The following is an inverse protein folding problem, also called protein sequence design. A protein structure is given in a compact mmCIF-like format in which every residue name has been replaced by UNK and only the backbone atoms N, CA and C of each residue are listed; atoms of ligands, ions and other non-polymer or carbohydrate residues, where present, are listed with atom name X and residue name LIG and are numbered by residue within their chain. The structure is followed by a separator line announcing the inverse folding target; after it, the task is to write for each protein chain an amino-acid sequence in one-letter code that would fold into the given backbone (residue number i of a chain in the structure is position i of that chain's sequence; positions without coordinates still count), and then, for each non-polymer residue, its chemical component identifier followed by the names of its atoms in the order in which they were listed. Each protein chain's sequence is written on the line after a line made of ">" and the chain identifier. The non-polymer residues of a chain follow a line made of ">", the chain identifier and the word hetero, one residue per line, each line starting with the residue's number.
data_IF_340376571893
#
_entry.id   IF_340376571893
#
_cell.length_a   1.000
_cell.length_b   1.000
_cell.length_c   1.000
_cell.angle_alpha   90.00
_cell.angle_beta   90.00
_cell.angle_gamma   90.00
#
_symmetry.space_group_name_H-M   'P 1'
#
loop_
_entity.id
_entity.type
_entity.pdbx_description
1 polymer ?
#
# COMPACT_ATOMS: atom_id res chain seq x y z
N UNK A 1 -8.12 7.75 -13.01
CA UNK A 1 -7.36 6.49 -12.44
C UNK A 1 -6.25 6.88 -12.08
N UNK A 2 -5.44 5.66 -11.41
CA UNK A 2 -4.40 5.46 -10.99
C UNK A 2 -3.86 4.23 -11.16
N UNK A 3 -2.66 4.17 -10.92
CA UNK A 3 -2.19 2.58 -11.82
C UNK A 3 -0.67 2.42 -10.20
N UNK A 4 -1.08 1.23 -10.19
CA UNK A 4 0.28 0.42 -9.88
C UNK A 4 1.05 -0.54 -10.23
N UNK A 5 2.42 -0.18 -10.37
CA UNK A 5 3.32 -0.34 -11.19
C UNK A 5 3.87 -1.32 -10.66
N UNK A 6 4.40 -2.70 -11.18
CA UNK A 6 4.85 -3.68 -10.51
C UNK A 6 6.10 -3.91 -11.97
N UNK A 7 7.51 -3.02 -12.15
CA UNK A 7 8.10 -2.93 -13.31
C UNK A 7 9.02 -4.16 -13.26
N UNK A 8 9.52 -4.76 -12.03
CA UNK A 8 9.98 -5.82 -11.85
C UNK A 8 9.42 -6.65 -10.35
N UNK A 9 9.34 -8.29 -10.78
CA UNK A 9 9.45 -8.82 -9.69
C UNK A 9 10.89 -8.92 -9.07
N UNK A 10 12.05 -8.75 -9.48
CA UNK A 10 13.70 -8.98 -8.91
C UNK A 10 13.09 -8.24 -7.45
N UNK A 11 13.90 -8.10 -6.51
CA UNK A 11 14.08 -8.02 -4.91
C UNK A 11 15.41 -8.36 -4.83
N UNK A 12 16.40 -7.32 -3.98
CA UNK A 12 17.24 -7.53 -3.07
C UNK A 12 17.20 -7.75 -1.56
N UNK A 13 15.92 -8.26 -1.37
CA UNK A 13 15.32 -8.50 0.03
C UNK A 13 14.48 -9.92 -0.31
N UNK A 14 14.92 -11.01 0.97
CA UNK A 14 14.19 -12.29 1.28
C UNK A 14 12.94 -12.27 2.14
N UNK A 15 12.19 -11.69 1.82
CA UNK A 15 11.14 -11.07 3.17
C UNK A 15 10.13 -12.18 3.14
N UNK A 16 9.98 -13.01 4.25
CA UNK A 16 9.21 -14.22 4.46
C UNK A 16 7.61 -13.50 4.13
N UNK A 17 6.69 -12.31 4.57
CA UNK A 17 5.72 -11.84 3.96
C UNK A 17 5.40 -11.56 3.30
N UNK A 18 6.05 -11.66 1.79
CA UNK A 18 6.31 -10.36 0.45
C UNK A 18 5.11 -11.36 -0.21
N UNK A 19 4.00 -10.60 -0.28
CA UNK A 19 3.16 -11.16 -1.11
C UNK A 19 2.78 -10.34 -2.72
N UNK A 20 3.90 -9.86 -3.28
CA UNK A 20 4.13 -9.76 -4.36
C UNK A 20 5.43 -11.06 -5.16
N UNK A 21 5.25 -11.80 -4.35
CA UNK A 21 6.67 -13.24 -4.55
C UNK A 21 5.25 -13.77 -5.83
N UNK A 22 6.46 -14.71 -7.01
CA UNK A 22 5.54 -15.29 -7.57
C UNK A 22 4.52 -14.92 -8.66
N UNK A 23 5.24 -13.26 -8.72
CA UNK A 23 4.03 -13.10 -10.11
C UNK A 23 4.11 -12.92 -11.50
N UNK A 24 5.18 -13.43 -11.54
CA UNK A 24 5.87 -13.90 -13.25
C UNK A 24 6.49 -15.26 -13.00
N UNK A 25 6.16 -16.10 -14.33
CA UNK A 25 7.45 -17.24 -14.25
C UNK A 25 8.81 -17.21 -14.78
N UNK A 26 9.09 -15.57 -15.49
CA UNK A 26 10.07 -15.67 -15.80
C UNK A 26 10.65 -14.21 -14.83
N UNK A 27 10.97 -14.08 -13.95
CA UNK A 27 11.97 -13.48 -12.61
C UNK A 27 12.72 -12.29 -13.36
N UNK A 28 13.26 -12.57 -14.94
CA UNK A 28 14.04 -11.58 -15.37
C UNK A 28 12.84 -10.51 -16.03
N UNK A 29 11.66 -10.89 -16.18
CA UNK A 29 10.89 -9.93 -16.90
C UNK A 29 10.71 -8.91 -16.11
N UNK A 30 10.67 -7.33 -17.15
CA UNK A 30 10.78 -6.28 -16.99
C UNK A 30 9.26 -5.50 -17.81
N UNK A 31 8.57 -4.56 -17.15
CA UNK A 31 7.72 -4.22 -17.63
C UNK A 31 8.13 -3.14 -18.58
N UNK A 32 7.61 -3.12 -20.45
CA UNK A 32 8.38 -2.05 -21.51
C UNK A 32 7.22 -1.02 -20.95
N UNK A 33 8.29 0.33 -21.15
CA UNK A 33 7.66 1.62 -21.17
C UNK A 33 6.30 2.00 -21.46
N UNK A 34 6.14 1.32 -22.83
CA UNK A 34 4.79 0.99 -24.10
C UNK A 34 3.73 0.90 -23.82
N UNK A 35 3.51 0.46 -22.62
CA UNK A 35 2.59 -0.19 -22.08
C UNK A 35 2.07 0.77 -20.87
N UNK A 36 2.95 1.57 -20.20
CA UNK A 36 2.80 3.15 -19.45
C UNK A 36 2.28 4.04 -20.40
N UNK A 37 2.84 4.29 -21.32
CA UNK A 37 2.29 5.01 -22.28
C UNK A 37 1.53 4.67 -22.54
N UNK A 38 0.42 4.09 -23.12
CA UNK A 38 -1.06 4.17 -23.49
C UNK A 38 -1.53 3.93 -22.50
N UNK A 39 -1.36 3.94 -21.19
CA UNK A 39 -1.98 3.49 -20.29
C UNK A 39 -2.13 5.09 -19.76
N UNK A 40 -1.34 6.23 -19.62
CA UNK A 40 -1.29 7.33 -19.69
C UNK A 40 -1.68 8.29 -20.82
N UNK A 41 -2.12 7.54 -22.12
CA UNK A 41 -2.74 8.50 -23.20
C UNK A 41 -4.14 7.77 -22.88
N UNK A 42 -4.36 6.66 -22.53
CA UNK A 42 -5.93 6.15 -22.31
C UNK A 42 -6.40 7.40 -20.64
N UNK A 43 -5.49 7.43 -20.13
CA UNK A 43 -6.00 7.93 -18.88
C UNK A 43 -5.66 9.31 -18.31
N UNK A 44 -5.04 10.63 -19.39
CA UNK A 44 -4.36 11.23 -19.67
C UNK A 44 -4.25 12.29 -18.11
N UNK A 45 -5.54 12.21 -17.28
CA UNK A 45 -5.76 12.41 -15.77
C UNK A 45 -5.29 11.57 -14.59
N UNK A 46 -4.65 10.92 -15.11
CA UNK A 46 -3.55 10.27 -13.83
C UNK A 46 -2.66 10.38 -13.33
N UNK A 47 -3.06 10.85 -11.88
CA UNK A 47 -2.29 11.81 -10.69
C UNK A 47 -1.10 11.38 -10.47
N UNK A 48 -1.28 9.76 -9.84
CA UNK A 48 -0.38 8.68 -9.52
C UNK A 48 0.03 7.60 -9.99
N UNK A 49 1.33 6.82 -10.22
CA UNK A 49 1.77 5.75 -10.52
C UNK A 49 2.50 5.50 -8.71
N UNK A 50 1.71 4.57 -8.53
CA UNK A 50 2.87 3.84 -7.41
C UNK A 50 3.10 2.80 -7.90
N UNK A 51 4.64 2.79 -7.26
CA UNK A 51 5.69 2.15 -8.21
C UNK A 51 6.15 1.29 -7.21
N UNK A 52 5.97 -0.34 -7.69
CA UNK A 52 5.87 -1.52 -6.02
C UNK A 52 6.78 -2.55 -6.69
N UNK A 53 6.45 -3.56 -6.11
CA UNK A 53 6.65 -4.95 -7.00
C UNK A 53 7.85 -5.95 -6.18
N UNK A 54 8.70 -6.23 -6.91
CA UNK A 54 9.74 -6.56 -6.07
C UNK A 54 10.74 -5.56 -5.62
N UNK A 55 11.51 -5.07 -5.77
CA UNK A 55 12.06 -3.48 -5.73
C UNK A 55 12.18 -2.64 -6.89
N UNK A 56 11.65 -1.51 -6.91
CA UNK A 56 11.92 -0.09 -7.63
C UNK A 56 13.16 -0.37 -8.12
N UNK A 57 14.29 -0.20 -7.23
CA UNK A 57 15.42 -0.07 -7.49
C UNK A 57 16.20 -1.06 -8.16
N UNK A 58 15.66 -2.65 -8.59
CA UNK A 58 16.30 -3.55 -9.32
C UNK A 58 15.92 -2.69 -10.66
N UNK A 59 15.45 -1.76 -11.27
CA UNK A 59 15.08 -1.04 -11.97
C UNK A 59 16.38 -0.05 -12.33
N UNK A 60 17.12 -0.26 -13.76
CA UNK A 60 17.77 1.34 -13.52
C UNK A 60 17.35 2.83 -13.48
N UNK A 61 17.82 4.05 -13.11
CA UNK A 61 17.20 5.07 -13.06
C UNK A 61 16.76 5.63 -14.06
N UNK A 62 17.41 5.33 -15.61
CA UNK A 62 16.81 6.02 -16.75
C UNK A 62 15.63 5.19 -17.17
N UNK A 63 15.14 4.31 -16.42
CA UNK A 63 13.88 3.49 -17.28
C UNK A 63 12.68 4.33 -16.90
N UNK A 64 12.90 5.66 -14.85
CA UNK A 64 12.24 6.21 -14.18
C UNK A 64 12.23 7.45 -15.19
N UNK A 65 13.50 8.12 -15.68
CA UNK A 65 13.67 9.25 -16.59
C UNK A 65 13.15 9.44 -17.38
N UNK A 66 13.34 8.37 -18.68
CA UNK A 66 12.26 7.79 -19.65
C UNK A 66 10.52 8.14 -19.46
N UNK A 67 10.13 7.69 -18.82
CA UNK A 67 9.00 7.76 -18.18
C UNK A 67 8.69 9.10 -17.44
N UNK A 68 9.43 9.69 -16.81
CA UNK A 68 9.14 11.50 -16.26
C UNK A 68 9.03 11.88 -17.68
N UNK A 69 10.07 12.14 -18.53
CA UNK A 69 10.50 12.41 -19.69
C UNK A 69 8.94 12.33 -20.51
N UNK A 70 8.41 11.17 -20.61
CA UNK A 70 7.13 11.48 -21.57
C UNK A 70 5.99 12.17 -20.52
N UNK A 71 6.17 12.03 -19.59
CA UNK A 71 4.84 12.63 -18.20
C UNK A 71 4.71 14.25 -18.78
N UNK A 72 6.18 14.57 -18.92
CA UNK A 72 6.74 16.15 -18.89
C UNK A 72 6.29 16.40 -20.63
N UNK A 73 6.81 15.65 -21.18
CA UNK A 73 6.68 16.27 -22.72
C UNK A 73 5.06 16.11 -23.22
N UNK A 74 4.05 15.18 -21.94
CA UNK A 74 2.35 15.25 -22.93
C UNK A 74 1.81 16.06 -22.06
N UNK A 75 2.45 16.70 -20.70
CA UNK A 75 1.87 17.50 -19.67
C UNK A 75 0.68 16.69 -18.63
N UNK A 76 1.16 15.34 -18.71
CA UNK A 76 0.43 15.18 -17.58
C UNK A 76 0.63 14.91 -16.43
N UNK A 77 -0.50 15.84 -15.14
CA UNK A 77 0.00 15.53 -13.82
C UNK A 77 0.20 14.55 -13.32
N UNK A 78 0.77 13.58 -13.22
CA UNK A 78 1.14 12.45 -13.16
C UNK A 78 2.56 12.50 -11.95
N UNK A 79 2.71 11.52 -10.80
CA UNK A 79 3.22 12.02 -9.78
C UNK A 79 3.93 10.26 -9.63
N UNK A 80 5.24 9.95 -9.63
CA UNK A 80 5.96 8.71 -9.41
C UNK A 80 5.85 8.60 -7.35
N UNK A 81 5.35 7.63 -7.13
CA UNK A 81 5.02 7.69 -5.80
C UNK A 81 5.71 6.04 -5.71
N UNK A 82 6.93 6.03 -5.03
CA UNK A 82 7.96 4.65 -4.74
C UNK A 82 7.66 4.33 -3.34
N UNK A 83 7.44 2.45 -3.30
CA UNK A 83 7.74 1.90 -2.16
C UNK A 83 8.83 1.18 -3.05
N UNK A 84 10.10 1.55 -1.91
CA UNK A 84 11.50 0.69 -1.52
C UNK A 84 12.00 0.70 -0.34
N UNK A 85 12.66 -0.93 -0.40
CA UNK A 85 13.40 -0.87 0.78
C UNK A 85 14.81 0.04 0.78
N UNK A 86 14.99 1.04 -0.26
CA UNK A 86 15.99 1.51 -0.25
C UNK A 86 17.83 0.93 0.01
N UNK A 87 18.02 -0.35 -0.15
CA UNK A 87 19.13 -0.84 0.13
C UNK A 87 19.78 -0.66 -0.99
N UNK A 88 19.03 -0.47 -2.09
CA UNK A 88 20.39 -0.28 -3.26
C UNK A 88 20.90 0.90 -3.38
N UNK A 89 19.63 2.19 -2.79
CA UNK A 89 20.53 3.86 -2.50
C UNK A 89 21.04 3.61 -1.13
N UNK A 90 20.84 2.59 -0.24
CA UNK A 90 21.95 3.16 0.57
C UNK A 90 23.52 2.57 0.27
N UNK A 91 23.83 2.06 -0.56
CA UNK A 91 24.95 1.11 -1.03
C UNK A 91 25.60 2.18 -1.95
N UNK A 92 24.57 3.09 -3.09
CA UNK A 92 25.05 3.22 -4.28
C UNK A 92 24.20 4.83 -4.14
N UNK A 93 24.00 5.90 -2.78
CA UNK A 93 23.22 6.78 -2.73
C UNK A 93 23.39 8.08 -4.16
N UNK A 94 24.70 7.65 -4.93
CA UNK A 94 24.70 8.72 -6.09
C UNK A 94 24.39 8.38 -7.49
N UNK A 95 23.97 6.58 -7.56
CA UNK A 95 23.14 6.63 -8.71
C UNK A 95 21.44 7.00 -8.42
N UNK A 96 21.00 7.49 -7.65
CA UNK A 96 19.54 7.71 -7.41
C UNK A 96 18.91 8.95 -6.88
N UNK A 97 20.44 9.47 -6.25
CA UNK A 97 20.27 10.81 -6.08
C UNK A 97 19.42 12.04 -6.53
N UNK A 98 19.83 11.84 -8.32
CA UNK A 98 19.22 13.02 -8.90
C UNK A 98 17.44 12.51 -9.09
N UNK A 99 17.41 11.30 -9.24
CA UNK A 99 16.34 10.97 -9.45
C UNK A 99 14.85 10.81 -8.40
N UNK A 100 15.69 11.05 -7.09
CA UNK A 100 14.88 10.90 -5.91
C UNK A 100 14.56 12.42 -5.52
N UNK A 101 15.48 13.35 -6.07
CA UNK A 101 15.36 14.76 -5.72
C UNK A 101 14.45 15.48 -7.16
N UNK A 102 14.09 14.95 -8.20
CA UNK A 102 13.02 15.19 -9.03
C UNK A 102 12.03 15.51 -8.16
N UNK A 103 11.55 16.53 -9.03
CA UNK A 103 9.90 17.22 -8.21
C UNK A 103 8.79 16.58 -8.51
N UNK A 104 8.82 15.26 -9.68
CA UNK A 104 7.86 14.43 -9.86
C UNK A 104 7.99 12.87 -9.36
N UNK A 105 8.67 13.05 -8.21
CA UNK A 105 8.86 11.48 -7.28
C UNK A 105 8.50 12.20 -5.62
N UNK A 106 7.42 11.17 -5.34
CA UNK A 106 7.27 10.64 -4.06
C UNK A 106 8.40 9.78 -3.44
N UNK A 107 9.07 9.59 -2.09
CA UNK A 107 9.42 8.14 -1.73
C UNK A 107 9.46 7.72 -0.43
N UNK A 108 8.51 6.33 -0.57
CA UNK A 108 8.53 5.96 0.69
C UNK A 108 9.03 4.88 0.98
N UNK A 109 9.39 4.16 2.00
CA UNK A 109 10.00 3.43 2.04
C UNK A 109 9.62 1.86 3.29
N UNK A 110 10.31 0.71 3.84
CA UNK A 110 9.52 -0.01 4.60
C UNK A 110 10.33 -0.68 5.32
N UNK A 111 9.85 -0.82 6.77
CA UNK A 111 10.22 -0.93 7.81
C UNK A 111 9.45 -1.98 8.79
N UNK A 112 9.65 -3.35 9.43
CA UNK A 112 9.16 -4.19 10.40
C UNK A 112 9.89 -4.48 11.40
N UNK A 113 9.27 -4.67 12.64
CA UNK A 113 9.74 -5.33 13.35
C UNK A 113 9.54 -6.80 13.33
N UNK A 114 10.31 -7.85 13.71
CA UNK A 114 10.48 -8.91 13.53
C UNK A 114 11.28 -9.78 12.98
N UNK A 115 11.35 -11.01 12.40
CA UNK A 115 12.36 -11.88 11.96
C UNK A 115 11.70 -11.79 9.89
N UNK A 116 10.74 -11.38 9.92
CA UNK A 116 10.10 -11.45 8.48
C UNK A 116 10.68 -10.34 7.52
N UNK A 117 11.62 -9.58 7.68
CA UNK A 117 12.26 -8.98 6.74
C UNK A 117 13.18 -9.26 6.86
N UNK A 118 14.20 -9.88 5.72
CA UNK A 118 15.55 -10.68 5.43
C UNK A 118 15.86 -9.80 4.06
N UNK A 119 17.28 -9.18 4.86
CA UNK A 119 17.97 -8.87 3.51
C UNK A 119 18.70 -10.16 2.56
N UNK A 120 19.07 -10.87 2.97
CA UNK A 120 18.85 -12.29 2.35
C UNK A 120 18.18 -13.51 3.19
N UNK A 121 18.05 -14.69 2.94
CA UNK A 121 17.50 -15.55 3.89
C UNK A 121 18.24 -15.71 5.24
N UNK A 122 17.90 -15.69 6.25
CA UNK A 122 18.49 -15.74 8.10
C UNK A 122 19.09 -14.25 8.06
N UNK A 123 19.06 -13.37 7.50
CA UNK A 123 20.01 -12.23 7.47
C UNK A 123 18.97 -11.26 7.66
N UNK A 124 18.33 -10.91 8.76
CA UNK A 124 17.33 -9.94 9.62
C UNK A 124 17.82 -8.28 9.43
N UNK A 125 16.68 -7.25 8.36
CA UNK A 125 16.81 -6.11 8.42
C UNK A 125 16.68 -5.91 9.65
N UNK A 126 17.17 -5.07 10.36
CA UNK A 126 17.44 -4.54 11.75
C UNK A 126 16.62 -3.32 12.36
N UNK A 127 16.53 -2.84 13.26
CA UNK A 127 16.19 -1.09 13.05
C UNK A 127 17.39 -0.37 13.23
N UNK A 128 18.39 -0.85 13.54
CA UNK A 128 19.88 -0.54 13.11
C UNK A 128 20.15 -0.43 11.98
N UNK A 129 20.04 -1.37 10.79
CA UNK A 129 19.94 -0.87 9.75
C UNK A 129 18.88 0.17 8.95
N UNK A 130 17.79 0.55 9.50
CA UNK A 130 17.23 0.67 8.63
C UNK A 130 17.08 2.38 9.29
N UNK A 131 17.67 2.77 10.61
CA UNK A 131 18.02 4.43 11.09
C UNK A 131 19.35 4.24 10.11
N UNK A 132 19.99 3.61 9.53
CA UNK A 132 20.99 3.99 8.93
C UNK A 132 20.65 4.40 7.46
N UNK A 133 19.75 3.42 6.34
CA UNK A 133 18.96 3.55 5.51
C UNK A 133 18.39 5.11 5.13
N UNK A 134 18.04 5.20 6.41
CA UNK A 134 16.69 6.40 6.82
C UNK A 134 18.04 7.97 6.80
N UNK A 135 19.19 7.64 7.50
CA UNK A 135 19.73 9.09 8.05
C UNK A 135 20.34 9.07 6.14
N UNK A 136 20.84 7.89 5.72
CA UNK A 136 21.55 8.28 4.41
C UNK A 136 20.45 8.53 3.34
N UNK A 137 19.37 8.02 4.01
CA UNK A 137 18.49 9.05 2.67
C UNK A 137 18.49 10.71 3.27
N UNK A 138 18.04 11.25 4.19
CA UNK A 138 17.86 12.30 4.69
C UNK A 138 18.97 13.10 4.09
N UNK A 139 20.52 12.86 4.52
CA UNK A 139 21.88 13.63 3.92
C UNK A 139 21.79 13.51 2.59
N UNK A 140 21.43 12.77 1.24
CA UNK A 140 21.44 12.80 0.32
C UNK A 140 20.17 13.55 -0.44
N UNK A 141 18.81 13.27 -0.11
CA UNK A 141 17.82 13.85 -0.05
C UNK A 141 16.73 14.76 0.91
N UNK A 142 17.32 15.77 1.18
CA UNK A 142 16.97 16.66 2.53
C UNK A 142 15.94 17.42 1.69
N UNK A 143 15.08 17.47 1.28
CA UNK A 143 13.93 18.20 0.57
C UNK A 143 12.63 17.62 0.47
N UNK A 144 13.08 16.39 0.86
CA UNK A 144 12.11 14.65 0.93
C UNK A 144 11.93 14.27 2.04
N UNK A 145 10.61 14.15 2.14
CA UNK A 145 10.32 13.44 3.74
C UNK A 145 10.33 12.26 2.79
N UNK A 146 10.54 11.64 3.98
CA UNK A 146 10.69 9.86 3.78
C UNK A 146 9.55 9.03 4.91
N UNK A 147 8.18 8.84 4.69
CA UNK A 147 7.37 7.81 5.59
C UNK A 147 7.56 6.70 5.67
N UNK A 148 7.39 5.82 5.74
CA UNK A 148 7.72 4.07 6.04
C UNK A 148 6.34 3.42 6.23
N UNK A 149 6.23 2.37 5.32
CA UNK A 149 5.07 1.08 5.56
C UNK A 149 5.76 -0.01 6.66
N UNK A 150 4.73 -0.18 7.62
CA UNK A 150 5.38 -1.91 8.28
C UNK A 150 3.82 -2.84 7.64
N UNK A 151 4.00 -3.75 7.37
CA UNK A 151 3.81 -5.05 7.44
C UNK A 151 3.15 -5.66 8.17
N UNK A 152 1.81 -5.72 8.92
CA UNK A 152 1.16 -6.59 10.04
C UNK A 152 0.69 -7.92 10.06
N UNK A 153 1.57 -8.53 10.35
CA UNK A 153 0.54 -10.19 10.43
C UNK A 153 0.82 -10.87 12.16
N UNK A 154 0.81 -12.10 12.40
CA UNK A 154 0.25 -12.42 13.15
C UNK A 154 1.42 -13.01 14.46
N UNK A 155 2.69 -12.81 13.43
CA UNK A 155 3.95 -12.87 13.93
C UNK A 155 4.50 -11.56 14.90
N UNK A 156 4.48 -10.57 14.12
CA UNK A 156 4.95 -9.13 14.38
C UNK A 156 3.68 -8.30 15.40
N UNK A 157 2.37 -8.57 15.58
CA UNK A 157 1.62 -7.83 15.61
C UNK A 157 1.67 -6.96 17.09
N UNK A 158 2.35 -7.92 17.92
CA UNK A 158 2.58 -7.18 19.56
C UNK A 158 3.86 -6.49 19.12
N UNK A 159 4.61 -6.04 17.90
CA UNK A 159 5.49 -4.82 17.65
C UNK A 159 4.36 -3.45 16.92
N UNK A 160 3.33 -3.22 16.69
CA UNK A 160 2.39 -2.65 16.22
C UNK A 160 2.87 -0.86 16.83
N UNK A 161 2.43 -0.69 18.20
CA UNK A 161 2.74 0.55 18.02
C UNK A 161 4.46 0.51 18.59
N UNK A 162 5.73 -0.28 18.67
CA UNK A 162 6.85 0.03 18.43
C UNK A 162 7.00 1.00 17.14
N UNK A 163 6.18 0.93 16.33
CA UNK A 163 6.58 1.43 14.82
C UNK A 163 6.68 2.75 14.68
N UNK A 164 5.32 2.87 16.04
CA UNK A 164 4.95 4.22 16.02
C UNK A 164 5.89 5.36 16.69
N UNK A 165 6.74 4.32 17.62
CA UNK A 165 7.61 4.86 18.51
C UNK A 165 8.77 5.45 17.47
N UNK A 166 8.65 4.83 16.41
CA UNK A 166 10.32 4.68 15.60
C UNK A 166 9.76 6.10 14.69
N UNK A 167 8.30 5.89 14.34
CA UNK A 167 8.11 6.70 13.65
C UNK A 167 8.05 8.29 14.24
N UNK A 168 7.49 8.60 15.49
CA UNK A 168 7.74 9.29 16.53
C UNK A 168 9.80 9.99 16.33
N UNK A 169 10.12 8.99 16.49
CA UNK A 169 11.79 9.22 16.96
C UNK A 169 12.46 9.91 15.89
N UNK A 170 11.75 8.96 14.80
CA UNK A 170 12.69 9.79 13.25
C UNK A 170 12.02 11.35 12.53
N UNK A 171 10.67 11.70 13.28
CA UNK A 171 10.16 12.83 12.86
C UNK A 171 9.10 12.35 11.75
N UNK A 172 9.02 11.37 11.65
CA UNK A 172 8.13 10.75 10.48
C UNK A 172 6.44 10.10 10.83
N UNK A 173 5.98 9.30 9.47
CA UNK A 173 4.94 8.93 9.99
C UNK A 173 5.26 7.06 9.28
N UNK A 174 4.76 6.96 10.03
CA UNK A 174 4.40 4.96 9.61
C UNK A 174 3.30 4.31 8.97
N UNK A 175 3.08 3.78 8.18
CA UNK A 175 1.83 3.37 8.04
C UNK A 175 1.19 1.96 8.04
N UNK A 176 0.77 1.66 9.19
CA UNK A 176 0.08 -0.32 9.07
C UNK A 176 -0.38 -0.68 8.36
N UNK A 177 -0.11 -1.69 7.76
CA UNK A 177 -0.93 -2.38 6.84
C UNK A 177 -0.70 -3.93 7.14
N UNK A 178 -1.93 -4.45 6.92
CA UNK A 178 -2.26 -5.96 6.98
C UNK A 178 -1.52 -6.93 6.30
N UNK A 179 -1.08 -7.84 6.29
CA UNK A 179 -0.73 -8.92 5.66
C UNK A 179 -1.74 -9.40 4.87
N UNK A 180 -1.77 -9.82 3.50
CA UNK A 180 -2.90 -10.23 2.49
C UNK A 180 -2.37 -11.61 2.23
N UNK A 181 -3.02 -12.58 2.02
CA UNK A 181 -2.91 -13.83 1.78
C UNK A 181 -2.45 -13.86 0.30
N UNK A 182 -1.40 -13.94 -0.18
CA UNK A 182 -0.72 -13.60 -1.52
C UNK A 182 0.82 -14.04 -1.54
N UNK A 183 1.25 -14.58 -2.47
CA UNK A 183 3.19 -14.99 -3.11
C UNK A 183 3.24 -15.68 -1.29
N UNK A 184 4.27 -15.02 -0.85
CA UNK A 184 4.77 -16.20 0.45
C UNK A 184 4.06 -15.61 1.63
N UNK A 185 3.37 -14.88 1.46
CA UNK A 185 2.18 -14.35 2.78
C UNK A 185 1.55 -15.41 2.78
N UNK A 186 1.19 -16.92 3.92
CA UNK A 186 0.48 -17.89 3.73
C UNK A 186 -1.10 -17.03 4.66
N UNK A 187 -1.22 -16.70 4.54
CA UNK A 187 -2.26 -16.21 5.63
C UNK A 187 -2.47 -14.71 5.58
N UNK A 188 -4.38 -14.37 6.05
CA UNK A 188 -4.48 -12.99 6.16
C UNK A 188 -4.50 -12.72 7.42
N UNK A 189 -4.23 -11.34 7.65
CA UNK A 189 -4.27 -10.81 8.92
C UNK A 189 -5.80 -9.72 8.94
N UNK A 190 -6.52 -10.28 9.93
CA UNK A 190 -8.03 -9.74 9.95
C UNK A 190 -7.76 -8.10 10.14
N UNK A 191 -8.50 -7.46 9.59
CA UNK A 191 -8.87 -5.74 9.80
C UNK A 191 -9.31 -5.78 10.78
N UNK A 192 -10.49 -6.62 11.71
CA UNK A 192 -10.86 -6.51 13.67
C UNK A 192 -9.36 -6.45 13.85
N UNK A 193 -8.39 -7.24 14.04
CA UNK A 193 -7.44 -6.48 14.80
C UNK A 193 -6.67 -5.34 14.79
N UNK A 194 -6.69 -5.34 12.94
CA UNK A 194 -6.24 -3.80 12.40
C UNK A 194 -6.93 -2.90 13.47
N UNK A 195 -7.81 -2.68 13.33
CA UNK A 195 -8.76 -1.92 14.56
C UNK A 195 -8.97 -2.15 15.97
N UNK A 196 -8.52 -3.46 16.52
CA UNK A 196 -8.27 -3.13 17.44
C UNK A 196 -7.08 -2.40 17.77
N UNK A 197 -5.58 -2.52 17.19
CA UNK A 197 -4.17 -1.70 17.19
C UNK A 197 -4.73 -0.27 17.03
N UNK A 198 -5.76 0.18 15.79
CA UNK A 198 -6.15 1.57 16.04
C UNK A 198 -6.59 2.37 16.96
N UNK A 199 -7.54 1.07 17.85
CA UNK A 199 -8.13 1.75 18.62
C UNK A 199 -6.95 1.99 20.48
N UNK A 200 -5.86 1.35 19.73
CA UNK A 200 -4.89 1.33 20.99
C UNK A 200 -3.85 2.85 20.69
N UNK A 201 -3.80 2.61 19.09
CA UNK A 201 -2.73 3.73 18.95
C UNK A 201 -3.43 5.47 19.46
N UNK A 202 -5.14 5.48 19.62
CA UNK A 202 -5.76 6.61 19.52
C UNK A 202 -5.53 6.82 20.83
N UNK A 203 -5.64 5.73 21.95
CA UNK A 203 -5.82 5.62 23.68
C UNK A 203 -4.53 5.89 23.73
N UNK A 204 -3.06 5.76 23.08
CA UNK A 204 -2.00 6.30 23.46
C UNK A 204 -1.27 7.77 23.09
N UNK A 205 -2.15 8.26 22.38
CA UNK A 205 -1.95 9.80 21.49
C UNK A 205 -1.33 9.67 20.42
N UNK A 206 -0.74 8.70 19.74
CA UNK A 206 0.11 8.39 18.66
C UNK A 206 -0.50 8.56 17.18
N UNK A 207 -1.94 9.00 17.23
CA UNK A 207 -2.38 8.78 15.90
C UNK A 207 -2.07 9.85 14.92
N UNK A 208 -1.27 10.78 15.08
CA UNK A 208 -0.60 11.58 13.91
C UNK A 208 0.59 11.27 13.70
N UNK A 209 1.24 9.82 14.05
CA UNK A 209 2.23 9.19 13.67
C UNK A 209 1.86 7.78 12.91
N UNK A 210 0.55 7.78 12.51
CA UNK A 210 0.20 6.57 11.98
C UNK A 210 -0.68 7.09 10.95
N UNK A 211 -0.55 6.92 9.67
CA UNK A 211 -1.06 7.57 8.29
C UNK A 211 -2.76 7.07 8.01
N UNK A 212 -3.07 5.55 8.32
CA UNK A 212 -3.98 5.13 8.12
C UNK A 212 -5.41 5.95 9.37
N UNK A 213 -5.27 5.90 10.27
CA UNK A 213 -6.06 6.95 11.43
C UNK A 213 -6.43 7.74 10.78
N UNK A 214 -6.08 8.40 10.01
CA UNK A 214 -6.63 9.51 9.51
C UNK A 214 -8.02 9.31 8.48
N UNK A 215 -7.35 8.49 7.72
CA UNK A 215 -8.02 7.82 6.57
C UNK A 215 -9.49 7.26 7.47
N UNK A 216 -9.44 6.63 8.08
CA UNK A 216 -10.05 5.45 9.20
C UNK A 216 -11.36 6.58 9.88
N UNK A 217 -10.64 7.70 10.58
CA UNK A 217 -11.67 8.88 10.97
C UNK A 217 -12.38 9.44 10.15
N UNK A 218 -11.83 9.89 8.47
CA UNK A 218 -12.47 10.61 7.64
C UNK A 218 -13.89 9.44 6.73
N UNK A 219 -13.39 8.29 6.73
CA UNK A 219 -14.56 7.12 6.43
C UNK A 219 -16.00 7.28 7.50
N UNK A 220 -15.47 7.32 9.05
CA UNK A 220 -16.61 7.87 9.67
C UNK A 220 -17.28 9.00 9.50
N UNK A 221 -16.52 9.77 9.22
CA UNK A 221 -17.85 11.30 8.74
C UNK A 221 -17.77 11.34 7.40
N UNK A 222 -18.40 10.17 6.47
CA UNK A 222 -18.39 10.14 5.10
C UNK A 222 -17.77 11.07 4.19
N UNK A 223 -16.35 11.30 4.47
CA UNK A 223 -15.54 11.64 3.41
C UNK A 223 -14.67 10.81 2.71
N UNK A 224 -14.91 11.13 1.38
CA UNK A 224 -13.86 10.27 0.57
C UNK A 224 -12.44 10.33 0.21
N UNK A 225 -11.70 9.05 0.68
CA UNK A 225 -10.26 9.04 1.44
C UNK A 225 -10.18 8.41 -0.03
N UNK A 226 -9.25 7.93 -0.74
CA UNK A 226 -8.62 7.02 -1.62
C UNK A 226 -7.30 6.22 -0.24
N UNK A 227 -7.87 4.90 -0.02
CA UNK A 227 -7.15 3.93 0.88
C UNK A 227 -7.50 2.29 0.29
N UNK A 228 -6.75 1.36 1.00
CA UNK A 228 -7.22 0.25 0.81
C UNK A 228 -8.34 -0.25 1.12
N UNK A 229 -9.29 0.51 1.93
CA UNK A 229 -10.60 0.24 2.23
C UNK A 229 -11.70 1.02 1.57
N UNK A 230 -11.03 1.51 0.29
CA UNK A 230 -12.12 2.04 -0.59
C UNK A 230 -12.85 1.42 -1.47
N UNK A 231 -14.16 1.43 -1.45
CA UNK A 231 -14.66 0.80 -2.35
C UNK A 231 -14.63 0.74 -4.02
N UNK A 232 -14.38 2.46 -4.28
CA UNK A 232 -14.35 2.28 -5.51
C UNK A 232 -13.11 2.13 -6.37
N UNK A 233 -12.20 1.11 -5.52
CA UNK A 233 -11.36 0.68 -6.18
C UNK A 233 -11.37 0.55 -7.47
N UNK A 234 -11.88 -0.27 -8.14
CA UNK A 234 -12.48 -0.54 -9.50
C UNK A 234 -12.52 0.26 -10.57
N UNK A 235 -12.81 1.44 -10.06
CA UNK A 235 -13.29 2.42 -11.17
C UNK A 235 -12.01 3.73 -10.68
N UNK A 236 -10.92 3.35 -9.59
CA UNK A 236 -9.88 4.13 -9.65
C UNK A 236 -8.74 3.24 -9.80
N UNK A 237 -8.15 2.31 -10.19
CA UNK A 237 -7.76 1.92 -9.91
C UNK A 237 -6.84 0.82 -11.21
N UNK A 238 -5.26 0.68 -11.64
CA UNK A 238 -5.37 -0.37 -11.95
C UNK A 238 -4.28 -1.13 -12.00
N UNK A 239 -3.88 -2.14 -11.75
CA UNK A 239 -2.16 -2.75 -11.62
C UNK A 239 -1.43 -3.27 -12.63
N UNK A 240 -0.30 -2.99 -13.35
CA UNK A 240 0.22 -3.73 -14.45
C UNK A 240 1.92 -4.47 -13.69
N UNK A 241 1.78 -5.68 -14.18
CA UNK A 241 2.43 -6.99 -13.44
C UNK A 241 3.64 -6.80 -14.85
N UNK A 242 5.28 -7.48 -14.48
CA UNK A 242 6.31 -7.01 -15.33
C UNK A 242 6.40 -7.70 -16.19
N UNK A 243 5.19 -8.94 -16.78
CA UNK A 243 5.11 -9.43 -18.19
C UNK A 243 4.04 -8.84 -18.48
N UNK A 244 3.40 -7.90 -18.30
CA UNK A 244 2.08 -7.18 -18.84
C UNK A 244 1.08 -7.52 -18.58
N UNK A 245 0.32 -8.88 -17.99
CA UNK A 245 -0.92 -8.53 -16.97
C UNK A 245 -1.10 -7.60 -15.98
N UNK A 246 -2.79 -7.42 -16.93
CA UNK A 246 -3.15 -6.04 -16.17
C UNK A 246 -3.97 -6.26 -15.29
N UNK A 247 -4.86 -5.99 -13.93
CA UNK A 247 -5.66 -6.06 -13.57
C UNK A 247 -6.34 -4.73 -12.57
N UNK A 248 -7.80 -5.23 -11.99
CA UNK A 248 -8.56 -4.30 -11.72
C UNK A 248 -7.92 -3.61 -10.10
N UNK A 249 -6.95 -4.37 -9.74
CA UNK A 249 -6.11 -3.89 -8.53
C UNK A 249 -5.35 -4.48 -8.47
N UNK A 250 -4.47 -3.28 -7.22
CA UNK A 250 -3.35 -4.07 -6.74
C UNK A 250 -2.74 -5.67 -6.29
N UNK A 251 -3.71 -5.77 -5.12
CA UNK A 251 -3.61 -6.79 -3.86
C UNK A 251 -4.25 -8.03 -4.80
N UNK A 252 -5.18 -8.04 -6.05
CA UNK A 252 -5.41 -8.96 -6.59
C UNK A 252 -5.03 -9.32 -7.47
N UNK A 253 -3.68 -8.76 -8.04
CA UNK A 253 -3.11 -8.50 -9.01
C UNK A 253 -1.99 -9.77 -8.17
N UNK A 254 -1.38 -10.13 -6.99
CA UNK A 254 -0.34 -10.40 -5.90
C UNK A 254 -1.37 -12.12 -6.11
N UNK A 255 -1.98 -12.20 -6.17
CA UNK A 255 -3.34 -13.36 -6.45
C UNK A 255 -3.00 -14.19 -7.98
N UNK A 256 -2.97 -13.37 -8.90
CA UNK A 256 -2.71 -13.47 -10.17
C UNK A 256 -4.53 -13.95 -10.34
N UNK A 257 -5.20 -13.27 -10.43
CA UNK A 257 -6.84 -13.67 -9.59
C UNK A 257 -7.03 -13.46 -11.40
N UNK A 258 -7.29 -14.35 -11.96
CA UNK A 258 -8.04 -14.50 -13.17
C UNK A 258 -9.06 -13.60 -13.24
N UNK A 259 -9.82 -13.65 -12.51
CA UNK A 259 -11.43 -13.16 -12.18
C UNK A 259 -11.23 -11.78 -12.71
N UNK A 260 -10.27 -10.83 -11.91
CA UNK A 260 -9.91 -9.53 -12.13
C UNK A 260 -9.21 -9.44 -12.79
N UNK A 261 -8.19 -10.10 -14.10
CA UNK A 261 -7.38 -9.76 -15.14
C UNK A 261 -8.11 -8.99 -16.13
N UNK A 262 -7.91 -8.10 -16.29
CA UNK A 262 -8.30 -7.20 -17.86
C UNK A 262 -7.64 -7.23 -18.83
N UNK A 263 -8.34 -7.48 -20.24
CA UNK A 263 -8.00 -7.13 -21.45
C UNK A 263 -7.07 -5.69 -21.49
N UNK A 264 -6.09 -5.71 -21.31
CA UNK A 264 -5.48 -4.30 -21.87
C UNK A 264 -5.58 -3.87 -22.77
N UNK A 265 -5.58 -4.48 -23.74
CA UNK A 265 -5.59 -3.83 -25.26
C UNK A 265 -6.78 -3.66 -25.68
N UNK A 266 -7.75 -4.12 -24.92
CA UNK A 266 -9.56 -3.60 -25.30
C UNK A 266 -9.75 -2.66 -24.66
N UNK A 267 -9.07 -2.20 -23.04
CA UNK A 267 -9.60 -1.31 -22.13
C UNK A 267 -8.60 -0.13 -22.71
N UNK A 268 -7.38 -0.46 -23.43
CA UNK A 268 -6.75 0.90 -23.98
C UNK A 268 -7.21 1.51 -25.32
N UNK A 269 -7.99 0.32 -25.77
CA UNK A 269 -8.73 1.02 -27.48
C UNK A 269 -10.18 2.19 -26.74
N UNK A 270 -10.64 1.88 -25.66
CA UNK A 270 -11.70 2.47 -24.89
C UNK A 270 -12.78 1.10 -25.24
N UNK A 271 -13.43 0.40 -25.28
CA UNK A 271 -14.21 -1.14 -24.92
C UNK A 271 -14.38 -0.86 -23.60
N UNK A 272 -16.14 -0.91 -22.77
CA UNK A 272 -16.07 -1.05 -21.85
C UNK A 272 -15.63 -1.87 -20.98
N UNK A 273 -14.71 -1.86 -19.92
CA UNK A 273 -14.47 -2.80 -19.02
C UNK A 273 -15.29 -2.60 -17.67
N UNK A 274 -16.35 -3.62 -17.34
CA UNK A 274 -17.36 -3.99 -16.41
C UNK A 274 -16.26 -4.54 -15.13
N UNK A 275 -16.42 -3.49 -13.65
CA UNK A 275 -16.22 -4.03 -13.01
C UNK A 275 -16.24 -5.76 -12.63
N UNK A 276 -15.69 -6.33 -12.39
CA UNK A 276 -16.19 -7.88 -11.59
C UNK A 276 -16.98 -7.65 -11.12
N UNK A 277 -16.75 -6.77 -9.98
CA UNK A 277 -16.99 -7.16 -8.63
C UNK A 277 -18.66 -7.19 -8.63
N UNK A 278 -18.84 -8.53 -8.85
CA UNK A 278 -20.31 -8.70 -8.02
C UNK A 278 -20.86 -8.64 -6.61
N UNK A 279 -21.91 -7.70 -6.26
CA UNK A 279 -21.81 -6.95 -4.87
C UNK A 279 -21.93 -8.47 -3.59
N UNK A 280 -22.07 -9.41 -4.11
CA UNK A 280 -22.10 -10.53 -3.58
C UNK A 280 -20.84 -10.67 -2.84
N UNK A 281 -20.00 -10.55 -3.61
CA UNK A 281 -18.48 -10.78 -2.59
C UNK A 281 -18.35 -10.00 -2.15
N UNK A 282 -18.50 -8.68 -1.88
CA UNK A 282 -18.17 -7.61 -0.65
C UNK A 282 -19.06 -7.68 0.53
N UNK A 283 -19.72 -8.56 0.53
CA UNK A 283 -20.60 -9.55 1.83
C UNK A 283 -19.51 -10.87 2.53
N UNK A 284 -19.61 -10.33 3.99
CA UNK A 284 -19.15 -11.82 4.31
C UNK A 284 -20.12 -12.81 4.96
N UNK A 285 -21.14 -12.09 5.35
CA UNK A 285 -22.75 -12.40 5.80
C UNK A 285 -23.63 -11.72 5.61
N UNK A 286 -24.84 -12.08 5.49
CA UNK A 286 -26.16 -11.71 4.98
C UNK A 286 -26.56 -10.97 5.52
N UNK A 287 -26.24 -10.34 7.46
CA UNK A 287 -26.53 -9.77 7.87
C UNK A 287 -25.14 -8.81 8.12
N UNK A 288 -24.89 -8.35 7.53
CA UNK A 288 -23.70 -7.57 7.20
C UNK A 288 -24.29 -6.06 6.30
N UNK A 289 -25.36 -6.14 6.05
CA UNK A 289 -26.24 -4.83 6.03
C UNK A 289 -26.80 -4.26 7.09
N UNK A 290 -26.67 -4.59 8.13
CA UNK A 290 -27.63 -4.26 9.55
C UNK A 290 -26.12 -3.93 10.14
N UNK A 291 -24.98 -4.27 9.92
CA UNK A 291 -23.77 -4.40 10.64
C UNK A 291 -23.56 -2.60 10.70
N UNK A 292 -23.38 -2.09 12.06
CA UNK A 292 -22.68 -0.89 12.42
C UNK A 292 -21.01 -0.63 12.03
N UNK A 293 -20.35 -1.80 11.99
CA UNK A 293 -19.39 -1.77 11.44
C UNK A 293 -18.86 -2.07 10.09
N UNK A 294 -19.93 -2.29 9.08
CA UNK A 294 -20.06 -2.15 8.07
C UNK A 294 -19.49 -1.43 7.41
N UNK A 295 -19.08 -0.29 7.53
CA UNK A 295 -18.52 0.97 6.70
C UNK A 295 -16.99 0.97 6.45
N UNK A 296 -16.53 0.19 7.88
CA UNK A 296 -15.08 0.00 8.76
C UNK A 296 -14.61 -1.06 8.13
N UNK A 297 -15.62 -2.13 8.04
CA UNK A 297 -15.24 -3.67 7.68
C UNK A 297 -15.22 -3.92 6.00
N UNK A 298 -16.06 -3.34 5.91
CA UNK A 298 -16.11 -3.90 3.70
C UNK A 298 -15.53 -2.49 3.16
N UNK A 299 -15.00 -3.21 2.20
CA UNK A 299 -14.33 -1.73 1.29
C UNK A 299 -13.05 -2.71 0.71
N UNK A 300 -12.64 -3.70 1.26
CA UNK A 300 -11.32 -4.73 0.21
C UNK A 300 -12.09 -5.82 -0.66
N UNK A 301 -12.24 -6.19 -1.58
CA UNK A 301 -12.57 -7.39 -2.22
C UNK A 301 -11.69 -9.09 -1.70
N UNK A 302 -10.12 -8.12 -2.22
CA UNK A 302 -9.23 -9.23 -1.63
C UNK A 302 -9.51 -9.76 0.05
N UNK A 303 -9.66 -9.01 0.64
CA UNK A 303 -9.91 -8.84 2.05
C UNK A 303 -10.72 -10.20 2.63
N UNK A 304 -12.20 -9.86 1.67
CA UNK A 304 -13.11 -10.45 2.22
C UNK A 304 -12.86 -12.21 1.71
N UNK A 305 -12.46 -12.12 0.20
CA UNK A 305 -11.70 -13.18 -0.43
C UNK A 305 -10.93 -13.88 0.51
N UNK A 306 -10.00 -13.74 1.44
CA UNK A 306 -8.81 -14.13 2.07
C UNK A 306 -9.20 -14.49 3.47
N UNK A 307 -10.21 -13.72 4.06
CA UNK A 307 -11.25 -14.20 5.43
C UNK A 307 -11.94 -15.45 4.99
N UNK A 308 -12.59 -15.45 3.82
CA UNK A 308 -13.51 -16.83 3.45
C UNK A 308 -12.39 -17.65 3.14
N UNK A 309 -11.36 -17.73 2.80
CA UNK A 309 -10.54 -19.05 2.44
C UNK A 309 -9.58 -19.45 3.34
N UNK A 310 -9.20 -18.48 4.33
CA UNK A 310 -8.58 -18.67 5.84
C UNK A 310 -9.59 -19.37 6.82
N UNK A 311 -11.28 -18.77 6.76
CA UNK A 311 -11.98 -19.97 7.21
C UNK A 311 -11.96 -18.52 8.32
N UNK A 312 -11.77 -17.52 8.18
CA UNK A 312 -11.23 -16.27 9.61
C UNK A 312 -12.48 -15.63 9.85
N UNK A 313 -13.80 -15.81 9.15
CA UNK A 313 -15.09 -14.88 8.97
C UNK A 313 -15.75 -14.67 10.19
N UNK A 314 -16.29 -15.83 11.26
CA UNK A 314 -16.68 -15.96 12.41
C UNK A 314 -16.06 -15.03 13.35
N UNK A 315 -14.47 -15.40 13.46
CA UNK A 315 -13.73 -14.60 14.86
C UNK A 315 -13.49 -13.40 13.86
N UNK A 316 -13.40 -12.71 12.66
CA UNK A 316 -13.50 -11.58 12.54
C UNK A 316 -14.64 -10.53 12.52
N UNK A 317 -15.87 -11.51 12.52
CA UNK A 317 -17.08 -10.63 12.65
C UNK A 317 -17.15 -10.53 14.00
N UNK A 318 -17.06 -11.38 15.16
CA UNK A 318 -16.74 -11.09 16.76
C UNK A 318 -15.93 -10.14 17.45
N UNK A 319 -15.07 -9.97 16.73
CA UNK A 319 -13.84 -9.09 17.46
C UNK A 319 -14.61 -8.10 16.75
N UNK A 320 -14.90 -7.43 15.14
CA UNK A 320 -15.10 -6.26 14.84
C UNK A 320 -16.00 -5.79 16.08
N UNK A 321 -17.19 -7.19 15.94
CA UNK A 321 -18.55 -6.13 16.84
C UNK A 321 -18.45 -5.83 17.83
N UNK A 322 -16.92 -6.57 18.78
CA UNK A 322 -16.65 -6.89 20.28
C UNK A 322 -16.08 -4.94 20.44
N UNK A 323 -15.57 -4.42 19.28
CA UNK A 323 -15.37 -2.90 19.18
C UNK A 323 -15.68 -2.41 18.86
N UNK A 324 -16.79 -2.48 18.60
CA UNK A 324 -17.69 -0.76 18.48
C UNK A 324 -17.68 -0.21 19.07
N UNK A 325 -17.99 -0.07 20.36
CA UNK A 325 -18.64 0.87 21.33
C UNK A 325 -17.29 1.57 21.22
N UNK A 326 -16.12 1.06 21.61
CA UNK A 326 -14.52 1.33 21.65
C UNK A 326 -14.59 2.34 20.59
N UNK A 327 -14.38 2.09 19.08
CA UNK A 327 -14.46 2.24 18.23
C UNK A 327 -14.92 3.56 17.99
N UNK A 328 -16.40 3.73 18.04
CA UNK A 328 -17.37 4.92 17.77
C UNK A 328 -17.03 6.01 18.76
N UNK A 329 -17.03 5.91 20.00
CA UNK A 329 -16.61 6.79 21.22
C UNK A 329 -15.21 7.45 20.58
N UNK A 330 -13.91 6.80 20.04
CA UNK A 330 -12.78 7.53 19.81
C UNK A 330 -13.08 8.05 18.81
N UNK A 331 -13.79 7.82 17.95
CA UNK A 331 -14.35 8.63 16.42
C UNK A 331 -14.84 9.84 16.71
N UNK A 332 -15.70 9.95 18.19
CA UNK A 332 -16.39 10.98 18.12
C UNK A 332 -15.91 11.67 19.32
N UNK A 333 -14.96 10.97 19.90
CA UNK A 333 -14.09 12.05 21.30
C UNK A 333 -13.37 13.34 20.22
N UNK A 334 -13.48 14.26 20.64
CA UNK A 334 -12.71 15.65 20.60
C UNK A 334 -11.34 15.85 20.18
N UNK A 335 -10.49 15.15 20.46
CA UNK A 335 -9.19 14.10 20.66
C UNK A 335 -9.20 13.82 18.95
N UNK A 336 -9.94 13.59 17.97
CA UNK A 336 -9.61 13.22 16.71
C UNK A 336 -10.22 14.71 16.12
N UNK A 337 -11.34 15.56 16.41
CA UNK A 337 -11.26 16.73 15.69
C UNK A 337 -10.06 17.69 16.35
N UNK A 338 -9.43 17.73 17.14
CA UNK A 338 -8.58 19.28 17.10
C UNK A 338 -7.44 18.89 16.52
N UNK A 339 -6.93 17.31 16.35
CA UNK A 339 -5.73 17.14 15.70
C UNK A 339 -6.15 17.50 14.37
N UNK A 340 -6.99 17.56 13.75
CA UNK A 340 -7.17 18.06 12.29
C UNK A 340 -7.41 19.24 11.77
N UNK A 341 -7.45 20.18 13.12
CA UNK A 341 -8.08 21.62 13.33
C UNK A 341 -6.45 22.76 12.49
N UNK A 342 -5.74 21.98 12.88
CA UNK A 342 -4.72 22.59 12.75
C UNK A 342 -3.70 22.90 11.76
N UNK A 343 -4.10 22.21 10.50
CA UNK A 343 -3.50 21.79 8.67
C UNK A 343 -4.27 22.66 8.02
N UNK A 344 -5.59 23.15 7.99
CA UNK A 344 -6.20 23.85 7.18
C UNK A 344 -5.74 25.49 7.31
N UNK A 345 -5.43 26.11 8.29
CA UNK A 345 -4.35 27.58 7.86
C UNK A 345 -2.97 27.74 7.29
N UNK A 346 -2.76 27.19 6.40
CA UNK A 346 -1.19 27.25 5.95
C UNK A 346 -1.14 27.39 4.55
#
# INVERSE_FOLDING_TARGET
>A
MNLVLKPTEACNFSCTFCSSSYLVDDKKARLELSKIFQFLKRFPKTEKIFVVGGDPLMMPPKYYFDLIKHIEENNYPTILSFTTNLWDFYKKPEKWTELFNHPRMEIGTSFQYGDGRQIKPGEVFTEQHFREVYRMFKKFVPGKDLSFLAVIDESNEKFAIDHLYLAKDLGTQCRLVYSAMSGKAGDVYPISKMVSIYIQIWKLGLSEYEESCFTVSEKLKNVFVGCNLDRACDSSMRSLNPDGRYFSCGPLNDDLDTENEIDFDAEMAGEFFKPIQKSKDRFLKAECFGCKMFEVCNGCVKHIKDLKRANKVESHCTLMKSLESDFFNMANSGAVQEMFRGEVHG
#
